data_IF_051929766527
#
_entry.id   IF_051929766527
#
_cell.length_a   1.000
_cell.length_b   1.000
_cell.length_c   1.000
_cell.angle_alpha   90.00
_cell.angle_beta   90.00
_cell.angle_gamma   90.00
#
_symmetry.space_group_name_H-M   'P 1'
#
loop_
_entity.id
_entity.type
_entity.pdbx_description
1 polymer ?
#
# COMPACT_ATOMS: atom_id res chain seq x y z
N UNK A 1 -7.04 -21.32 4.45
CA UNK A 1 -5.64 -21.34 4.36
C UNK A 1 -4.58 -21.34 5.36
N UNK A 2 -5.39 -20.07 6.22
CA UNK A 2 -4.67 -20.23 7.73
C UNK A 2 -4.90 -21.43 8.83
N UNK A 3 -6.28 -21.75 8.89
CA UNK A 3 -6.74 -23.09 9.60
C UNK A 3 -6.17 -24.07 9.10
N UNK A 4 -5.39 -24.16 7.53
CA UNK A 4 -5.52 -25.41 6.81
C UNK A 4 -3.44 -25.31 7.36
N UNK A 5 -3.18 -24.64 7.97
CA UNK A 5 -1.54 -24.62 7.95
C UNK A 5 -1.01 -23.48 7.86
N UNK A 6 -1.38 -22.36 6.98
CA UNK A 6 -0.32 -21.49 6.31
C UNK A 6 0.17 -20.49 7.54
N UNK A 7 1.44 -20.43 6.79
CA UNK A 7 2.30 -19.31 7.80
C UNK A 7 2.81 -18.26 6.84
N UNK A 8 2.05 -16.95 7.31
CA UNK A 8 2.48 -15.86 6.60
C UNK A 8 3.61 -15.57 6.82
N UNK A 9 4.69 -15.88 6.46
CA UNK A 9 6.13 -15.60 6.58
C UNK A 9 6.59 -15.00 5.40
N UNK A 10 5.75 -15.24 4.43
CA UNK A 10 6.71 -14.86 2.73
C UNK A 10 7.65 -16.11 2.38
N UNK A 11 7.61 -17.42 2.99
CA UNK A 11 8.16 -18.24 2.08
C UNK A 11 7.39 -19.15 1.44
N UNK A 12 7.90 -19.87 0.38
CA UNK A 12 7.42 -21.00 -0.48
C UNK A 12 6.84 -21.98 0.62
N UNK A 13 6.03 -22.29 0.64
CA UNK A 13 5.03 -23.33 0.47
C UNK A 13 3.98 -23.56 0.46
N UNK A 14 3.43 -25.05 0.31
CA UNK A 14 2.72 -26.21 0.03
C UNK A 14 1.46 -26.10 1.42
N UNK A 15 0.33 -25.65 0.82
CA UNK A 15 -0.61 -25.92 1.58
C UNK A 15 -2.44 -26.39 1.14
N UNK A 16 -2.79 -27.03 1.32
CA UNK A 16 -3.84 -27.64 1.25
C UNK A 16 -4.36 -27.89 -0.32
N UNK A 17 -2.30 -28.51 -0.72
CA UNK A 17 -2.54 -29.18 -2.49
C UNK A 17 -2.21 -27.56 -3.30
N UNK A 18 -2.49 -26.34 -2.58
CA UNK A 18 -1.71 -25.03 -3.15
C UNK A 18 -0.49 -24.57 -3.05
N UNK A 19 0.03 -24.66 -4.24
CA UNK A 19 1.61 -23.72 -4.29
C UNK A 19 1.49 -22.36 -3.65
N UNK A 20 1.82 -21.64 -2.95
CA UNK A 20 2.18 -20.04 -2.15
C UNK A 20 3.11 -19.58 -2.60
N UNK A 21 3.81 -18.75 -3.26
CA UNK A 21 5.05 -18.19 -3.61
C UNK A 21 5.37 -16.59 -2.72
N UNK A 22 6.29 -16.41 -2.26
CA UNK A 22 6.93 -15.30 -1.59
C UNK A 22 6.50 -14.19 -2.63
N UNK A 23 6.57 -13.02 -2.07
CA UNK A 23 5.79 -11.92 -2.59
C UNK A 23 6.99 -11.53 -3.83
N UNK A 24 8.15 -11.39 -3.45
CA UNK A 24 9.40 -10.76 -4.81
C UNK A 24 9.17 -12.21 -5.83
N UNK A 25 8.22 -12.81 -6.48
CA UNK A 25 8.24 -13.75 -7.01
C UNK A 25 7.40 -12.92 -8.50
N UNK A 26 6.03 -12.37 -7.95
CA UNK A 26 5.18 -11.82 -9.03
C UNK A 26 4.96 -10.74 -8.58
N UNK A 27 4.92 -9.98 -7.04
CA UNK A 27 5.00 -8.57 -6.76
C UNK A 27 5.94 -8.18 -6.02
N UNK A 28 7.32 -7.79 -6.84
CA UNK A 28 8.22 -7.54 -5.75
C UNK A 28 8.34 -5.68 -5.63
N UNK A 29 7.14 -5.11 -6.19
CA UNK A 29 6.96 -3.66 -5.38
C UNK A 29 6.26 -3.71 -4.08
N UNK A 30 6.43 -3.07 -3.27
CA UNK A 30 5.64 -2.75 -2.40
C UNK A 30 4.39 -1.59 -2.17
N UNK A 31 3.40 -2.21 -1.71
CA UNK A 31 2.22 -1.15 -1.90
C UNK A 31 2.38 0.55 -1.35
N UNK A 32 3.16 0.07 -0.06
CA UNK A 32 2.66 1.38 0.82
C UNK A 32 4.03 2.44 0.61
N UNK A 33 5.09 1.77 0.10
CA UNK A 33 6.21 2.59 -0.59
C UNK A 33 6.33 2.61 -1.63
N UNK A 34 5.86 1.99 -2.88
CA UNK A 34 6.33 1.66 -4.14
C UNK A 34 7.23 1.19 -4.39
N UNK A 35 8.51 1.33 -3.64
CA UNK A 35 9.59 0.88 -4.05
C UNK A 35 9.82 -0.55 -4.09
N UNK A 36 10.59 -0.99 -5.61
CA UNK A 36 10.69 -1.64 -6.21
C UNK A 36 11.95 -2.52 -5.78
N UNK A 37 11.83 -4.21 -5.22
CA UNK A 37 13.08 -4.99 -5.05
C UNK A 37 13.30 -6.34 -5.69
N UNK A 38 13.95 -5.91 -6.96
CA UNK A 38 14.16 -7.11 -8.12
C UNK A 38 15.04 -8.31 -7.24
N UNK A 39 14.48 -9.47 -7.02
CA UNK A 39 15.37 -10.71 -6.59
C UNK A 39 15.74 -11.55 -8.22
N UNK A 40 16.40 -12.61 -8.12
CA UNK A 40 16.38 -13.71 -9.21
C UNK A 40 14.96 -14.63 -9.42
N UNK A 41 14.08 -14.51 -8.43
CA UNK A 41 12.91 -14.65 -8.35
C UNK A 41 11.86 -13.93 -9.10
N UNK A 42 12.12 -12.37 -9.14
CA UNK A 42 11.60 -12.07 -9.70
C UNK A 42 10.80 -12.10 -11.39
N UNK A 43 9.59 -12.70 -11.66
CA UNK A 43 9.04 -13.23 -12.73
C UNK A 43 8.27 -11.84 -13.63
N UNK A 44 7.75 -11.44 -12.43
CA UNK A 44 6.85 -9.81 -12.74
C UNK A 44 7.20 -9.03 -11.51
N UNK A 45 6.09 -7.49 -12.18
CA UNK A 45 6.12 -6.43 -11.60
C UNK A 45 4.09 -6.56 -11.11
N UNK A 46 4.02 -6.61 -10.22
CA UNK A 46 2.37 -6.24 -10.24
C UNK A 46 2.65 -4.24 -10.08
N UNK A 47 1.98 -3.66 -10.86
CA UNK A 47 1.77 -2.11 -10.88
C UNK A 47 0.77 -1.60 -9.78
N UNK A 48 1.03 -0.98 -9.27
CA UNK A 48 -0.16 -0.44 -8.00
C UNK A 48 -0.58 1.31 -8.37
N UNK A 49 -1.00 1.20 -10.20
CA UNK A 49 -1.08 2.45 -10.37
C UNK A 49 -2.60 3.13 -10.27
N UNK A 50 -3.17 2.57 -9.99
CA UNK A 50 -4.66 2.53 -9.51
C UNK A 50 -5.54 3.72 -10.43
N UNK A 51 -5.49 3.89 -12.00
CA UNK A 51 -5.74 4.42 -12.50
C UNK A 51 -7.18 5.09 -12.75
N UNK A 52 -8.01 3.40 -11.90
CA UNK A 52 -9.40 4.12 -11.80
C UNK A 52 -10.14 4.66 -10.94
N UNK A 53 -9.26 5.53 -9.68
CA UNK A 53 -9.03 6.51 -8.91
C UNK A 53 -9.20 8.08 -9.46
N UNK A 54 -10.08 8.91 -8.75
CA UNK A 54 -9.96 10.43 -9.07
C UNK A 54 -8.68 11.02 -8.71
N UNK A 55 -8.16 11.94 -9.48
CA UNK A 55 -7.17 12.20 -9.31
C UNK A 55 -6.48 13.08 -7.72
N UNK A 56 -7.64 13.36 -7.23
CA UNK A 56 -7.27 13.76 -5.40
C UNK A 56 -6.69 12.17 -5.01
N UNK A 57 -7.03 11.32 -4.86
CA UNK A 57 -6.81 9.94 -4.23
C UNK A 57 -5.57 9.63 -4.96
N UNK A 58 -5.16 9.51 -6.34
CA UNK A 58 -3.97 9.30 -7.06
C UNK A 58 -2.76 10.67 -6.08
N UNK A 59 -3.15 11.61 -5.70
CA UNK A 59 -2.32 12.51 -5.23
C UNK A 59 -1.92 11.83 -4.27
N UNK A 60 -2.61 11.90 -3.40
CA UNK A 60 -3.21 10.81 -1.81
C UNK A 60 -2.05 9.97 -1.54
N UNK A 61 -2.18 8.83 -2.37
CA UNK A 61 -1.30 7.60 -2.59
C UNK A 61 0.07 7.99 -2.82
N UNK A 62 0.18 9.28 -3.94
CA UNK A 62 1.53 9.76 -4.23
C UNK A 62 2.34 9.86 -2.47
N UNK A 63 1.82 10.78 -2.01
CA UNK A 63 2.17 11.75 -0.80
C UNK A 63 2.26 10.75 0.23
N UNK A 64 1.24 9.81 0.46
CA UNK A 64 1.58 8.28 1.31
C UNK A 64 2.70 7.62 1.12
N UNK A 65 3.01 7.07 -0.08
CA UNK A 65 3.82 6.32 -0.66
C UNK A 65 5.38 7.50 -0.43
N UNK A 66 5.15 8.95 -0.79
CA UNK A 66 6.82 9.45 -0.42
C UNK A 66 7.00 9.40 1.19
N UNK A 67 6.20 9.65 1.87
CA UNK A 67 6.14 9.86 3.54
C UNK A 67 6.35 8.17 4.07
N UNK A 68 6.03 7.39 3.71
CA UNK A 68 6.58 6.30 3.77
C UNK A 68 8.17 5.34 3.53
N UNK A 69 8.31 6.19 2.26
CA UNK A 69 9.53 5.64 1.77
C UNK A 69 11.27 7.05 2.23
N UNK A 70 10.49 8.05 3.07
CA UNK A 70 11.19 8.82 4.08
C UNK A 70 11.80 8.58 5.77
N UNK A 71 10.50 8.19 6.14
CA UNK A 71 10.20 7.59 7.41
C UNK A 71 10.29 6.20 7.98
N UNK A 72 10.72 5.68 6.76
CA UNK A 72 9.45 3.77 7.39
C UNK A 72 7.99 3.86 7.61
N UNK A 73 7.71 2.44 7.04
CA UNK A 73 6.44 2.17 7.01
C UNK A 73 5.68 2.73 8.60
N UNK A 74 6.52 2.59 9.67
CA UNK A 74 5.64 2.77 10.98
C UNK A 74 4.96 4.25 11.43
N UNK A 75 6.07 5.07 10.80
CA UNK A 75 6.45 6.32 11.43
C UNK A 75 5.78 7.15 10.70
N UNK A 76 5.83 6.34 8.92
CA UNK A 76 5.43 6.99 7.96
C UNK A 76 3.73 6.82 8.21
N UNK A 77 2.85 5.73 8.64
CA UNK A 77 1.75 5.98 8.39
C UNK A 77 1.06 6.66 9.61
N UNK A 78 1.45 6.50 10.86
CA UNK A 78 1.38 7.69 11.79
C UNK A 78 1.69 9.20 11.48
N UNK A 79 2.41 9.77 10.57
CA UNK A 79 2.19 11.09 9.79
C UNK A 79 0.93 11.17 8.93
N UNK A 80 0.82 9.86 8.08
CA UNK A 80 -0.34 10.13 6.96
C UNK A 80 -2.01 9.71 8.21
N UNK A 81 -1.84 9.27 8.78
CA UNK A 81 -2.71 9.96 9.61
C UNK A 81 -2.82 10.60 9.92
N UNK A 82 -1.77 11.86 10.39
CA UNK A 82 -2.34 13.23 11.03
C UNK A 82 -2.88 13.57 10.03
N UNK A 83 -1.90 14.03 8.73
CA UNK A 83 -2.44 14.53 7.51
C UNK A 83 -3.60 14.25 7.16
N UNK A 84 -4.35 12.76 6.45
CA UNK A 84 -5.26 12.34 6.91
C UNK A 84 -7.26 13.15 7.58
N UNK A 85 -5.94 13.08 9.04
CA UNK A 85 -7.98 13.47 9.84
C UNK A 85 -7.26 14.83 9.44
N UNK A 86 -6.66 15.61 9.63
CA UNK A 86 -6.53 16.96 8.99
C UNK A 86 -7.12 17.58 7.55
N UNK A 87 -7.01 16.74 6.81
CA UNK A 87 -7.81 16.92 5.65
C UNK A 87 -9.08 16.57 6.26
N UNK A 88 -9.14 15.64 6.28
CA UNK A 88 -10.81 15.40 7.21
C UNK A 88 -11.55 16.49 7.23
N UNK A 89 -11.09 16.78 8.36
CA UNK A 89 -11.51 18.57 9.30
C UNK A 89 -11.60 18.99 8.32
N UNK A 90 -10.64 19.77 7.65
CA UNK A 90 -10.64 21.37 6.73
C UNK A 90 -11.67 20.51 5.50
N UNK A 91 -11.80 19.56 4.76
CA UNK A 91 -12.86 19.27 3.57
C UNK A 91 -14.24 19.51 4.32
N UNK A 92 -14.15 19.05 5.81
CA UNK A 92 -15.75 19.42 6.08
C UNK A 92 -16.25 21.27 6.65
N UNK A 93 -15.05 21.49 7.16
CA UNK A 93 -15.46 22.90 7.53
C UNK A 93 -15.47 23.78 6.10
N UNK A 94 -14.84 23.47 4.99
CA UNK A 94 -15.03 24.34 3.78
C UNK A 94 -16.62 23.59 2.81
N UNK A 95 -17.27 22.34 3.41
CA UNK A 95 -18.50 22.41 3.44
C UNK A 95 -19.25 23.10 3.98
N UNK A 96 -19.10 23.65 4.57
CA UNK A 96 -20.17 24.64 5.57
C UNK A 96 -19.81 25.63 5.24
N UNK A 97 -18.96 26.06 4.62
CA UNK A 97 -18.85 27.86 3.84
C UNK A 97 -19.28 27.61 2.82
N UNK A 98 -18.94 26.68 1.95
CA UNK A 98 -19.44 26.79 0.65
C UNK A 98 -20.66 26.74 0.17
N UNK A 99 -21.68 26.77 1.37
CA UNK A 99 -23.52 26.79 1.19
C UNK A 99 -23.75 27.74 1.36
N UNK A 100 -23.13 28.88 1.43
CA UNK A 100 -23.20 30.46 1.19
C UNK A 100 -22.84 31.44 -0.04
#
# INVERSE_FOLDING_TARGET
MLKQGLQPNNQLQTVAGVRIFPTDYFAPMDFLTGEIKLTANSHSIHHYSATWQDPVNLRHIKIIRQVNRRFGKKWGMRINWILRANWAVVRRIRAVFNQN
#
